data_IF_318391861530
#
_entry.id   IF_318391861530
#
_cell.length_a   1.000
_cell.length_b   1.000
_cell.length_c   1.000
_cell.angle_alpha   90.00
_cell.angle_beta   90.00
_cell.angle_gamma   90.00
#
_symmetry.space_group_name_H-M   'P 1'
#
loop_
_entity.id
_entity.type
_entity.pdbx_description
1 polymer ?
#
# COMPACT_ATOMS: atom_id res chain seq x y z
N UNK A 1 -1.68 25.54 2.61
CA UNK A 1 -1.14 23.87 2.67
C UNK A 1 0.17 24.04 3.63
N UNK A 2 0.12 23.78 4.54
CA UNK A 2 1.55 23.74 5.53
C UNK A 2 1.63 22.28 6.02
N UNK A 3 2.92 21.97 6.48
CA UNK A 3 3.27 20.64 6.63
C UNK A 3 4.56 20.26 5.62
N UNK A 4 5.47 18.98 6.19
CA UNK A 4 6.79 19.04 5.44
C UNK A 4 6.79 18.73 3.69
N UNK A 5 5.96 18.36 3.55
CA UNK A 5 5.78 18.20 1.86
C UNK A 5 5.02 19.42 0.94
N UNK A 6 4.45 20.35 1.61
CA UNK A 6 4.33 21.82 1.37
C UNK A 6 5.28 22.74 1.36
N UNK A 7 6.08 22.81 2.21
CA UNK A 7 7.91 23.38 1.96
C UNK A 7 8.36 22.27 1.20
N UNK A 8 8.48 21.25 0.98
CA UNK A 8 9.26 20.09 0.31
C UNK A 8 8.93 21.11 -1.21
N UNK A 9 8.08 21.02 -1.49
CA UNK A 9 7.03 21.44 -2.77
C UNK A 9 8.31 22.63 -3.49
N UNK A 10 7.90 23.76 -2.12
CA UNK A 10 8.29 25.38 -2.46
C UNK A 10 10.22 24.91 -2.93
N UNK A 11 11.12 24.38 -2.59
CA UNK A 11 11.99 24.09 -2.16
C UNK A 11 13.00 23.37 -3.67
N UNK A 12 12.11 23.62 -4.90
CA UNK A 12 12.57 22.76 -6.40
C UNK A 12 12.38 21.80 -6.39
N UNK A 13 13.10 20.90 -5.47
CA UNK A 13 13.26 19.13 -6.13
C UNK A 13 12.65 18.01 -5.45
N UNK A 14 10.87 18.70 -6.12
CA UNK A 14 10.12 17.36 -5.43
C UNK A 14 9.31 16.99 -6.67
N UNK A 15 9.29 15.91 -6.63
CA UNK A 15 8.26 15.26 -8.07
C UNK A 15 7.36 14.73 -7.47
N UNK A 16 5.46 15.53 -8.04
CA UNK A 16 4.62 15.28 -7.40
C UNK A 16 3.93 13.90 -8.28
N UNK A 17 3.31 13.20 -7.39
CA UNK A 17 2.52 11.47 -7.95
C UNK A 17 1.24 12.23 -8.16
N UNK A 18 0.59 12.36 -9.08
CA UNK A 18 -1.02 13.04 -9.18
C UNK A 18 -1.53 11.78 -9.34
N UNK A 19 -2.86 11.75 -8.87
CA UNK A 19 -4.06 10.32 -8.64
C UNK A 19 -3.72 10.16 -9.95
N UNK A 20 -4.12 8.34 -9.75
CA UNK A 20 -3.72 7.25 -10.67
C UNK A 20 -2.50 7.47 -11.38
N UNK A 21 -1.49 8.26 -10.81
CA UNK A 21 -0.07 7.98 -11.84
C UNK A 21 0.84 7.34 -10.54
N UNK A 22 1.80 6.61 -11.58
CA UNK A 22 3.38 5.89 -11.00
C UNK A 22 4.29 6.42 -11.38
N UNK A 23 5.15 6.84 -10.49
CA UNK A 23 6.45 7.59 -10.81
C UNK A 23 7.37 7.18 -10.06
N UNK A 24 8.67 7.01 -10.56
CA UNK A 24 9.67 6.65 -10.10
C UNK A 24 11.19 7.84 -10.27
N UNK A 25 11.76 7.74 -8.57
CA UNK A 25 12.80 8.81 -8.92
C UNK A 25 13.87 8.37 -8.41
N UNK A 26 15.17 8.40 -9.08
CA UNK A 26 16.28 8.14 -8.37
C UNK A 26 16.96 9.47 -7.73
N UNK A 27 17.63 8.80 -7.01
CA UNK A 27 17.91 9.75 -5.56
C UNK A 27 19.77 10.60 -6.18
N UNK A 28 19.68 11.38 -5.37
CA UNK A 28 21.39 11.99 -6.27
C UNK A 28 21.19 12.78 -7.18
N UNK A 29 19.70 12.75 -8.07
CA UNK A 29 19.88 13.67 -9.17
C UNK A 29 19.07 14.89 -9.15
N UNK A 30 18.33 15.80 -9.87
CA UNK A 30 17.81 17.07 -9.49
C UNK A 30 16.36 16.82 -8.60
N UNK A 31 15.75 15.54 -8.61
CA UNK A 31 14.54 15.66 -7.76
C UNK A 31 14.92 14.45 -6.83
N UNK A 32 14.91 14.96 -5.54
CA UNK A 32 15.41 13.94 -4.29
C UNK A 32 13.75 13.46 -3.66
N UNK A 33 12.75 14.02 -3.57
CA UNK A 33 11.44 13.87 -2.86
C UNK A 33 10.37 13.52 -3.91
N UNK A 34 9.70 12.45 -3.47
CA UNK A 34 8.52 12.09 -4.56
C UNK A 34 7.38 12.78 -3.30
N UNK A 35 6.33 13.28 -3.98
CA UNK A 35 5.18 13.85 -2.57
C UNK A 35 4.05 12.99 -3.26
N UNK A 36 3.19 12.77 -2.38
CA UNK A 36 1.86 12.63 -2.77
C UNK A 36 1.06 13.77 -1.82
N UNK A 37 -0.14 14.41 -2.77
CA UNK A 37 -0.89 14.90 -2.06
C UNK A 37 -2.16 14.81 -1.96
N UNK A 38 -3.36 15.21 -1.18
CA UNK A 38 -4.75 14.87 -1.63
C UNK A 38 -4.97 13.42 -1.46
N UNK A 39 -4.54 12.90 -0.32
CA UNK A 39 -5.00 11.25 -0.26
C UNK A 39 -6.84 11.05 0.03
N UNK A 40 -7.42 11.57 0.77
CA UNK A 40 -9.02 11.60 0.86
C UNK A 40 -9.15 9.91 1.16
N UNK A 41 -9.51 9.34 -0.25
CA UNK A 41 -9.85 7.89 0.04
C UNK A 41 -9.42 6.98 -1.37
N UNK A 42 -8.39 7.72 -1.35
CA UNK A 42 -6.65 7.24 -2.42
C UNK A 42 -6.19 6.57 -1.30
N UNK A 43 -5.38 5.46 -2.28
CA UNK A 43 -4.08 4.41 -1.45
C UNK A 43 -3.23 5.10 -2.22
N UNK A 44 -1.81 4.37 -1.30
CA UNK A 44 -0.20 4.92 -1.71
C UNK A 44 0.29 3.59 -1.91
N UNK A 45 1.34 3.40 -3.00
CA UNK A 45 2.16 1.92 -2.63
C UNK A 45 3.27 2.67 -2.86
N UNK A 46 4.42 2.70 -1.96
CA UNK A 46 5.60 3.57 -2.05
C UNK A 46 6.92 2.18 -1.68
N UNK A 47 7.71 2.01 -2.97
CA UNK A 47 8.30 0.92 -2.98
C UNK A 47 9.49 1.74 -2.92
N UNK A 48 10.64 1.85 -1.56
CA UNK A 48 11.68 2.89 -1.44
C UNK A 48 13.05 2.12 -1.29
N UNK A 49 14.35 2.26 -1.74
CA UNK A 49 15.44 1.89 -1.83
C UNK A 49 17.01 3.16 -1.04
N UNK A 50 17.45 2.70 -1.14
CA UNK A 50 18.46 3.89 -0.99
C UNK A 50 18.92 5.04 -2.06
N UNK A 51 18.66 4.09 -2.76
CA UNK A 51 19.42 4.39 -4.39
C UNK A 51 17.75 5.73 -5.14
N UNK A 52 16.43 4.78 -4.92
CA UNK A 52 15.49 5.12 -6.02
C UNK A 52 14.34 4.96 -4.54
N UNK A 53 12.87 5.58 -5.35
CA UNK A 53 11.61 5.30 -4.69
C UNK A 53 10.69 5.18 -5.83
N UNK A 54 9.41 4.07 -5.83
CA UNK A 54 8.64 4.77 -6.65
C UNK A 54 7.29 4.99 -5.56
N UNK A 55 6.46 5.15 -6.39
CA UNK A 55 5.52 5.65 -5.62
C UNK A 55 4.61 5.82 -6.51
N UNK A 56 2.96 4.94 -6.25
CA UNK A 56 1.69 4.71 -6.62
C UNK A 56 0.91 5.40 -6.06
N UNK A 57 -0.05 6.90 -6.66
CA UNK A 57 -0.80 6.92 -6.29
C UNK A 57 -2.29 6.37 -6.72
N UNK A 58 -3.30 5.76 -5.57
CA UNK A 58 -4.24 5.25 -6.43
C UNK A 58 -5.75 5.18 -6.01
N UNK A 59 -6.16 6.17 -6.40
CA UNK A 59 -7.59 6.28 -6.84
C UNK A 59 -8.70 5.04 -6.00
N UNK A 60 -9.60 5.72 -5.89
CA UNK A 60 -10.71 4.25 -4.86
C UNK A 60 -11.25 4.13 -6.80
N UNK A 61 -11.87 4.60 -7.60
CA UNK A 61 -12.22 4.06 -8.83
C UNK A 61 -11.31 4.81 -9.94
N UNK A 62 -11.67 3.75 -11.22
CA UNK A 62 -11.50 4.86 -12.58
C UNK A 62 -13.03 5.96 -12.81
N UNK A 63 -11.72 7.18 -12.78
CA UNK A 63 -13.13 8.54 -12.97
C UNK A 63 -13.72 8.10 -13.96
N UNK A 64 -15.13 8.61 -13.40
CA UNK A 64 -16.01 8.64 -14.79
C UNK A 64 -17.37 6.59 -15.19
N UNK A 65 -16.05 6.23 -14.41
CA UNK A 65 -16.68 4.66 -14.77
C UNK A 65 -18.06 4.21 -13.69
N UNK A 66 -18.78 3.57 -14.50
CA UNK A 66 -20.22 3.28 -13.69
C UNK A 66 -19.43 1.65 -13.70
N UNK A 67 -18.69 0.88 -14.33
CA UNK A 67 -18.20 -0.36 -13.66
C UNK A 67 -18.22 -0.48 -12.55
N UNK A 68 -19.03 -1.69 -11.34
CA UNK A 68 -18.99 -1.66 -10.00
C UNK A 68 -17.75 -2.41 -9.89
N UNK A 69 -16.95 -3.07 -10.94
CA UNK A 69 -15.74 -3.38 -11.00
C UNK A 69 -14.04 -2.61 -11.12
N UNK A 70 -14.63 -1.39 -11.12
CA UNK A 70 -13.84 -0.19 -11.29
C UNK A 70 -12.77 -0.20 -10.86
N UNK A 71 -12.84 -0.09 -9.52
CA UNK A 71 -11.44 0.31 -8.37
C UNK A 71 -10.34 -1.04 -8.30
N UNK A 72 -10.98 -2.40 -8.88
CA UNK A 72 -10.50 -3.81 -8.92
C UNK A 72 -9.51 -3.00 -10.05
N UNK A 73 -10.00 -2.84 -11.36
CA UNK A 73 -9.08 -3.16 -12.34
C UNK A 73 -8.21 -2.11 -12.26
N UNK A 74 -8.43 -0.80 -11.42
CA UNK A 74 -7.67 0.37 -11.48
C UNK A 74 -6.31 -0.07 -10.32
N UNK A 75 -6.18 -0.92 -9.36
CA UNK A 75 -5.86 -0.82 -8.36
C UNK A 75 -4.94 -1.87 -9.19
N UNK A 76 -5.30 -3.18 -10.23
CA UNK A 76 -4.51 -4.15 -10.59
C UNK A 76 -3.65 -3.71 -11.47
N UNK A 77 -4.28 -2.36 -12.11
CA UNK A 77 -3.75 -1.55 -13.54
C UNK A 77 -2.30 -1.18 -12.74
N UNK A 78 -2.56 -0.14 -11.92
CA UNK A 78 -1.69 0.56 -11.24
C UNK A 78 -0.93 -0.14 -10.60
N UNK A 79 -0.77 -1.65 -10.00
CA UNK A 79 0.48 -2.19 -9.50
C UNK A 79 1.11 -2.94 -10.67
N UNK A 80 0.16 -3.03 -11.82
CA UNK A 80 1.21 -3.71 -12.75
C UNK A 80 2.11 -2.83 -13.17
N UNK A 81 1.56 -1.47 -13.12
CA UNK A 81 2.98 -0.27 -13.44
C UNK A 81 4.33 -0.22 -12.85
N UNK A 82 3.28 -0.39 -11.26
CA UNK A 82 4.93 0.11 -9.99
C UNK A 82 5.45 -1.34 -10.38
N UNK A 83 5.09 -2.73 -10.51
CA UNK A 83 5.55 -3.93 -10.33
C UNK A 83 6.74 -3.89 -12.04
N UNK A 84 6.44 -3.50 -13.27
CA UNK A 84 7.03 -3.11 -14.09
C UNK A 84 8.36 -1.85 -13.58
N UNK A 85 7.99 -1.02 -13.29
CA UNK A 85 9.36 0.23 -12.95
C UNK A 85 10.01 -0.58 -11.93
N UNK A 86 9.98 -1.24 -11.07
CA UNK A 86 10.66 -1.96 -10.49
C UNK A 86 11.20 -3.25 -10.87
N UNK A 87 11.12 -4.13 -11.90
CA UNK A 87 11.41 -5.26 -12.95
C UNK A 87 12.64 -4.28 -13.45
N UNK A 88 12.18 -3.23 -14.49
CA UNK A 88 13.09 -2.80 -14.65
C UNK A 88 14.05 -1.91 -14.44
N UNK A 89 14.04 -1.46 -13.25
CA UNK A 89 14.64 -0.36 -12.59
C UNK A 89 15.74 -1.34 -11.48
N UNK A 90 15.50 -2.72 -11.31
CA UNK A 90 15.91 -3.67 -10.16
C UNK A 90 17.44 -3.46 -9.64
N UNK A 91 18.15 -3.04 -10.50
CA UNK A 91 19.38 -2.62 -9.96
C UNK A 91 19.67 -1.45 -8.75
N UNK A 92 18.45 -0.30 -9.39
CA UNK A 92 18.62 0.42 -8.50
C UNK A 92 17.71 0.20 -7.01
N UNK A 93 17.21 -0.99 -6.72
CA UNK A 93 16.48 -1.83 -5.36
C UNK A 93 17.45 -2.99 -4.84
N UNK A 94 18.64 -2.45 -4.29
CA UNK A 94 19.02 -3.53 -3.80
C UNK A 94 18.41 -4.22 -2.44
N UNK A 95 17.82 -3.17 -1.77
CA UNK A 95 17.50 -4.03 -0.07
C UNK A 95 16.43 -2.43 -0.29
N UNK A 96 15.22 -2.65 -0.10
CA UNK A 96 13.95 -2.14 -0.55
C UNK A 96 12.99 -2.43 1.10
N UNK A 97 12.39 -1.08 1.17
CA UNK A 97 11.52 -1.15 2.32
C UNK A 97 10.07 -0.54 1.37
N UNK A 98 8.66 -1.21 1.49
CA UNK A 98 7.38 -0.97 0.65
C UNK A 98 6.57 -0.38 2.14
N UNK A 99 6.09 0.50 1.59
CA UNK A 99 4.75 1.08 1.92
C UNK A 99 3.89 0.99 1.40
N UNK A 100 2.51 0.75 1.83
CA UNK A 100 0.80 0.55 1.80
C UNK A 100 0.53 1.78 2.71
N UNK A 101 0.19 2.97 2.11
CA UNK A 101 -0.68 3.56 2.80
C UNK A 101 -2.37 3.54 2.54
N UNK A 102 -2.78 3.18 3.57
CA UNK A 102 -4.57 3.54 3.09
C UNK A 102 -5.60 4.84 4.32
N UNK A 103 -6.44 5.49 3.57
CA UNK A 103 -7.09 6.39 4.71
C UNK A 103 -7.96 5.68 5.28
N UNK A 104 -8.22 5.97 6.70
CA UNK A 104 -9.14 5.86 7.76
C UNK A 104 -9.64 6.91 7.66
N UNK A 105 -11.34 6.56 8.87
CA UNK A 105 -12.26 7.51 9.03
C UNK A 105 -12.98 6.94 10.39
N UNK A 106 -13.10 7.48 10.98
CA UNK A 106 -13.10 7.02 12.83
C UNK A 106 -12.74 5.89 13.30
N UNK A 107 -11.13 5.47 12.87
CA UNK A 107 -11.20 4.14 12.70
C UNK A 107 -11.58 2.81 11.57
N UNK A 108 -12.20 3.30 10.52
CA UNK A 108 -12.98 2.26 9.94
C UNK A 108 -11.81 2.57 8.59
N UNK A 109 -11.24 1.89 8.03
CA UNK A 109 -10.57 1.59 6.71
C UNK A 109 -11.27 2.26 5.21
N UNK A 110 -11.28 3.18 4.88
CA UNK A 110 -12.06 3.55 3.91
C UNK A 110 -11.64 3.09 2.50
N UNK A 111 -10.26 2.17 2.24
CA UNK A 111 -9.91 1.31 1.06
C UNK A 111 -10.70 -0.09 1.17
N UNK A 112 -11.14 -0.07 0.24
CA UNK A 112 -11.59 -1.38 0.19
C UNK A 112 -10.63 -2.61 -0.07
N UNK A 113 -11.10 -4.00 0.95
CA UNK A 113 -10.12 -5.16 1.44
C UNK A 113 -9.59 -5.75 0.13
N UNK A 114 -10.40 -5.70 -1.01
CA UNK A 114 -9.80 -6.10 -2.77
C UNK A 114 -9.04 -5.81 -2.73
N UNK A 115 -9.07 -4.20 -2.41
CA UNK A 115 -7.90 -3.34 -3.27
C UNK A 115 -6.72 -3.25 -2.37
N UNK A 116 -6.97 -3.71 -0.83
CA UNK A 116 -5.50 -3.73 -0.35
C UNK A 116 -5.16 -5.33 -0.84
N UNK A 117 -5.98 -6.16 -0.76
CA UNK A 117 -5.37 -7.46 -1.30
C UNK A 117 -4.34 -7.37 -2.54
N UNK A 118 -5.25 -6.45 -3.43
CA UNK A 118 -4.45 -6.84 -4.96
C UNK A 118 -3.08 -5.96 -4.46
N UNK A 119 -2.89 -4.89 -3.71
CA UNK A 119 -1.69 -3.84 -3.30
C UNK A 119 -0.54 -4.83 -2.50
N UNK A 120 -0.88 -5.99 -1.55
CA UNK A 120 -0.50 -7.08 -0.98
C UNK A 120 0.22 -7.71 -2.14
N UNK A 121 -0.73 -8.43 -2.80
CA UNK A 121 -0.50 -9.66 -3.13
C UNK A 121 0.81 -9.43 -4.62
N UNK A 122 0.45 -7.85 -4.72
CA UNK A 122 1.12 -7.71 -6.21
C UNK A 122 2.87 -7.10 -5.65
N UNK A 123 2.88 -6.87 -4.51
CA UNK A 123 4.50 -6.67 -3.59
C UNK A 123 5.13 -7.65 -3.29
N UNK A 124 4.24 -9.02 -2.91
CA UNK A 124 4.58 -10.63 -2.73
C UNK A 124 5.04 -11.09 -3.73
N UNK A 125 4.35 -10.67 -5.10
CA UNK A 125 5.09 -11.15 -5.97
C UNK A 125 6.43 -10.77 -6.60
N UNK A 126 6.51 -9.58 -6.06
CA UNK A 126 8.30 -9.10 -6.29
C UNK A 126 9.15 -9.23 -4.81
N UNK A 127 8.73 -10.48 -4.17
CA UNK A 127 9.55 -11.23 -3.54
C UNK A 127 9.49 -9.99 -2.07
N UNK A 128 8.62 -9.18 -2.10
CA UNK A 128 8.99 -8.21 -1.12
C UNK A 128 8.10 -8.28 0.29
N UNK A 129 8.42 -7.64 0.74
CA UNK A 129 7.70 -7.30 1.91
C UNK A 129 6.92 -6.03 2.49
N UNK A 130 5.73 -5.55 3.08
CA UNK A 130 5.20 -4.48 3.48
C UNK A 130 4.87 -3.98 4.36
N UNK A 131 5.38 -3.29 4.71
CA UNK A 131 4.64 -2.22 5.96
C UNK A 131 3.13 -1.45 5.57
N UNK A 132 2.21 -2.13 6.76
CA UNK A 132 0.59 -0.91 6.04
C UNK A 132 0.67 0.03 7.53
N UNK A 133 0.00 1.32 6.50
CA UNK A 133 0.13 2.46 7.36
C UNK A 133 -1.29 3.17 7.08
N UNK A 134 -1.40 3.70 8.45
CA UNK A 134 -3.08 4.64 8.20
C UNK A 134 -2.63 5.72 8.19
N UNK A 135 -3.54 6.47 7.69
CA UNK A 135 -3.90 8.31 8.26
C UNK A 135 -5.04 8.36 8.25
N UNK A 136 -5.50 9.12 9.63
CA UNK A 136 -7.00 9.37 9.55
C UNK A 136 -7.21 10.72 8.96
N UNK A 137 -8.36 10.68 8.32
CA UNK A 137 -9.08 11.85 7.61
C UNK A 137 -10.09 12.50 8.70
N UNK A 138 -10.20 13.79 9.03
CA UNK A 138 -10.75 14.59 9.76
C UNK A 138 -12.54 14.27 9.05
N UNK A 139 -13.41 14.30 10.04
CA UNK A 139 -14.90 14.25 9.04
C UNK A 139 -14.89 14.70 8.57
N UNK A 140 -14.71 16.81 8.82
CA UNK A 140 -14.75 17.94 8.52
C UNK A 140 -14.19 17.52 6.90
N UNK A 141 -12.89 17.13 6.73
CA UNK A 141 -12.17 17.15 5.20
C UNK A 141 -13.12 16.12 4.29
N UNK A 142 -14.14 15.57 4.83
CA UNK A 142 -15.04 14.57 4.24
C UNK A 142 -16.26 15.15 3.52
N UNK A 143 -16.55 15.95 4.53
CA UNK A 143 -17.66 17.22 4.07
C UNK A 143 -16.92 18.48 3.25
N UNK A 144 -16.04 18.41 3.46
CA UNK A 144 -15.57 19.67 2.72
C UNK A 144 -14.84 19.45 1.39
N UNK A 145 -15.39 18.81 0.62
CA UNK A 145 -14.67 18.26 -0.91
C UNK A 145 -13.64 19.38 -1.27
N UNK A 146 -13.17 20.37 -0.82
CA UNK A 146 -11.78 21.38 -1.35
C UNK A 146 -10.78 21.36 -0.16
N UNK A 147 -11.07 20.56 0.42
CA UNK A 147 -9.53 20.30 1.86
C UNK A 147 -9.23 19.07 1.36
N UNK A 148 -8.37 19.25 0.29
CA UNK A 148 -7.17 17.36 0.43
C UNK A 148 -6.51 17.27 1.49
N UNK A 149 -7.12 16.15 1.85
CA UNK A 149 -6.79 15.82 3.19
C UNK A 149 -5.66 14.63 2.89
N UNK A 150 -4.04 14.52 3.53
CA UNK A 150 -3.42 13.21 3.66
C UNK A 150 -2.51 13.66 2.58
N UNK A 151 -0.94 13.12 2.88
CA UNK A 151 -0.12 13.33 2.57
C UNK A 151 1.20 12.42 2.55
N UNK A 152 1.56 12.01 1.79
CA UNK A 152 2.89 10.81 1.75
C UNK A 152 4.14 11.22 1.19
N UNK A 153 5.11 11.53 1.76
CA UNK A 153 6.70 12.08 0.92
C UNK A 153 7.60 11.21 1.03
N UNK A 154 8.44 10.89 -0.03
CA UNK A 154 9.48 9.89 0.37
C UNK A 154 10.99 10.94 -0.27
N UNK A 155 11.51 11.36 1.33
CA UNK A 155 12.53 12.49 1.31
C UNK A 155 13.84 10.97 1.08
N UNK A 156 14.44 11.44 -0.11
CA UNK A 156 16.13 10.68 -0.64
C UNK A 156 17.39 12.10 -0.56
N UNK A 157 16.81 13.12 0.16
CA UNK A 157 17.84 14.09 0.30
C UNK A 157 19.13 13.61 1.75
N UNK A 158 19.28 12.50 2.36
CA UNK A 158 19.93 12.16 3.17
C UNK A 158 20.43 10.95 2.60
N UNK A 159 21.64 10.27 3.84
CA UNK A 159 21.97 8.85 3.40
C UNK A 159 21.06 7.94 3.42
N UNK A 160 19.97 7.65 3.95
CA UNK A 160 18.72 7.11 4.13
C UNK A 160 17.39 7.53 4.01
N UNK A 161 17.01 7.02 3.19
CA UNK A 161 15.62 8.01 2.70
C UNK A 161 14.31 7.56 3.68
N UNK A 162 13.41 8.73 3.90
CA UNK A 162 12.74 8.69 4.92
C UNK A 162 11.40 8.80 4.18
N UNK A 163 10.42 7.88 4.44
CA UNK A 163 9.18 8.03 4.56
C UNK A 163 8.45 8.85 5.70
N UNK A 164 7.45 9.52 5.09
CA UNK A 164 6.75 10.42 5.55
C UNK A 164 5.31 10.02 5.50
N UNK A 165 4.33 9.75 6.24
CA UNK A 165 2.50 10.02 5.97
C UNK A 165 2.44 11.08 6.97
N UNK A 166 1.52 12.13 6.82
CA UNK A 166 1.09 12.96 7.42
C UNK A 166 1.98 13.67 8.58
N UNK A 167 3.27 13.78 7.39
CA UNK A 167 4.25 14.30 8.71
C UNK A 167 4.65 13.46 9.78
N UNK A 168 4.57 12.35 9.79
CA UNK A 168 4.99 11.34 10.61
C UNK A 168 6.05 10.31 9.62
N UNK A 169 7.35 10.34 10.57
CA UNK A 169 8.26 9.40 10.09
C UNK A 169 7.78 7.68 10.06
N UNK A 170 7.63 7.31 9.29
CA UNK A 170 7.15 5.91 9.45
C UNK A 170 8.29 4.81 9.00
N UNK A 171 10.00 5.33 8.55
CA UNK A 171 10.77 4.29 8.00
C UNK A 171 11.18 3.08 9.11
N UNK A 172 10.59 3.08 10.12
CA UNK A 172 10.92 2.33 10.95
C UNK A 172 9.85 1.15 11.10
N UNK A 173 8.30 1.20 10.51
CA UNK A 173 7.72 0.40 10.72
C UNK A 173 8.11 -1.43 10.36
N UNK A 174 7.96 -2.12 10.96
CA UNK A 174 8.12 -3.44 11.03
C UNK A 174 7.32 -3.81 8.94
N UNK A 175 8.22 -4.60 8.56
CA UNK A 175 7.63 -5.05 7.61
C UNK A 175 7.34 -6.12 7.64
N UNK A 176 6.38 -6.64 6.75
CA UNK A 176 5.63 -7.88 7.17
C UNK A 176 4.69 -8.62 5.52
N UNK A 177 4.65 -9.75 5.23
CA UNK A 177 3.93 -10.45 4.72
C UNK A 177 2.77 -10.78 5.22
N UNK A 178 1.31 -10.43 4.50
CA UNK A 178 -0.06 -11.14 5.13
C UNK A 178 -0.14 -12.63 5.16
N UNK A 179 -0.39 -13.38 5.94
CA UNK A 179 -0.30 -14.66 5.97
C UNK A 179 -2.37 -14.92 6.51
N UNK A 180 -2.82 -16.17 5.40
CA UNK A 180 -3.37 -16.81 5.90
C UNK A 180 -3.96 -17.15 7.15
N UNK A 181 -4.16 -17.05 7.90
CA UNK A 181 -4.86 -18.04 9.32
C UNK A 181 -6.25 -18.88 8.86
N UNK A 182 -6.42 -19.68 9.91
CA UNK A 182 -7.60 -20.90 9.92
C UNK A 182 -8.01 -20.78 11.40
N UNK A 183 -9.55 -20.07 11.46
CA UNK A 183 -9.97 -20.49 13.10
C UNK A 183 -11.33 -21.10 12.75
N UNK A 184 -11.50 -21.78 13.78
CA UNK A 184 -13.35 -22.32 14.01
C UNK A 184 -13.48 -21.19 14.55
N UNK A 185 -15.01 -20.89 14.36
CA UNK A 185 -15.99 -19.72 14.78
C UNK A 185 -17.16 -20.59 15.03
N UNK A 186 -17.59 -21.33 16.07
CA UNK A 186 -19.07 -21.41 16.44
C UNK A 186 -19.37 -23.09 15.28
N UNK A 187 -17.74 -23.64 14.67
CA UNK A 187 -17.75 -24.96 14.73
C UNK A 187 -17.94 -24.33 12.68
N UNK A 188 -17.41 -23.18 12.48
CA UNK A 188 -17.45 -22.88 10.93
C UNK A 188 -16.40 -22.54 10.83
N UNK A 189 -15.36 -23.05 9.94
CA UNK A 189 -14.36 -22.82 9.38
C UNK A 189 -14.35 -21.24 8.54
N UNK A 190 -13.38 -20.51 8.92
CA UNK A 190 -13.62 -19.16 8.43
C UNK A 190 -11.86 -19.12 8.01
N UNK A 191 -11.48 -18.24 6.99
CA UNK A 191 -9.89 -18.04 7.24
C UNK A 191 -9.86 -16.44 6.91
N UNK A 192 -8.87 -16.19 7.42
CA UNK A 192 -8.63 -14.64 7.94
C UNK A 192 -7.20 -14.53 7.38
N UNK A 193 -7.19 -13.52 5.99
CA UNK A 193 -6.02 -12.86 5.89
C UNK A 193 -5.15 -11.40 6.97
N UNK A 194 -4.46 -12.30 7.19
CA UNK A 194 -3.80 -10.85 8.84
C UNK A 194 -2.80 -10.33 8.69
N UNK A 195 -2.06 -9.09 8.51
CA UNK A 195 -1.15 -8.61 8.53
C UNK A 195 -0.70 -8.08 10.74
N UNK A 196 -0.02 -8.64 11.06
CA UNK A 196 0.13 -8.71 12.24
C UNK A 196 -1.07 -8.95 13.37
N UNK A 197 -2.04 -8.30 13.86
CA UNK A 197 -3.16 -8.46 14.47
C UNK A 197 -4.07 -7.82 14.02
N UNK A 198 -4.25 -6.96 12.42
CA UNK A 198 -5.50 -7.05 11.39
C UNK A 198 -6.00 -7.95 10.59
N UNK A 199 -6.87 -8.12 10.66
CA UNK A 199 -7.88 -8.68 9.45
C UNK A 199 -7.75 -7.94 8.13
N UNK A 200 -7.19 -8.10 7.10
CA UNK A 200 -7.41 -7.57 5.85
C UNK A 200 -8.31 -7.71 5.10
N UNK A 201 -8.55 -9.46 4.83
CA UNK A 201 -9.71 -10.60 4.29
C UNK A 201 -10.14 -11.35 5.51
N UNK A 202 -11.67 -11.55 5.57
CA UNK A 202 -12.19 -12.74 6.13
C UNK A 202 -13.25 -13.48 4.51
N UNK A 203 -12.90 -14.88 4.28
CA UNK A 203 -13.88 -16.05 3.70
C UNK A 203 -13.89 -17.37 4.21
N UNK A 204 -15.00 -17.69 3.42
CA UNK A 204 -15.84 -18.89 4.56
C UNK A 204 -14.93 -20.45 3.45
N UNK A 205 -14.10 -19.98 2.75
CA UNK A 205 -13.70 -21.22 1.80
C UNK A 205 -12.20 -20.35 1.80
N UNK A 206 -11.12 -22.03 1.82
CA UNK A 206 -9.90 -21.26 1.97
C UNK A 206 -9.29 -21.22 0.46
N UNK A 207 -8.54 -20.04 0.83
CA UNK A 207 -7.31 -19.48 -0.32
C UNK A 207 -6.88 -20.42 -1.33
N UNK A 208 -7.19 -20.30 -2.31
CA UNK A 208 -6.43 -21.51 -3.20
C UNK A 208 -4.96 -21.08 -3.59
N UNK A 209 -4.29 -22.03 -3.72
CA UNK A 209 -2.83 -22.09 -3.76
C UNK A 209 -2.11 -21.17 -3.00
N UNK A 210 -2.59 -20.55 -1.69
CA UNK A 210 -1.91 -19.89 -0.76
C UNK A 210 -1.59 -20.73 0.50
N UNK A 211 -0.60 -20.74 1.28
CA UNK A 211 0.11 -20.90 2.27
C UNK A 211 -1.09 -20.48 3.51
N UNK A 212 -1.21 -21.61 4.06
CA UNK A 212 -2.32 -20.98 5.36
C UNK A 212 -1.91 -21.70 6.65
N UNK A 213 -2.05 -20.82 7.57
CA UNK A 213 -1.01 -20.91 8.72
C UNK A 213 -2.46 -21.73 9.20
N UNK A 214 -2.36 -23.06 10.28
CA UNK A 214 -3.39 -23.66 10.64
C UNK A 214 -3.03 -23.90 12.11
N UNK A 215 -3.75 -22.93 12.78
CA UNK A 215 -3.23 -22.52 14.40
C UNK A 215 -3.39 -24.16 15.31
N UNK A 216 -4.26 -25.04 14.08
CA UNK A 216 -4.58 -26.31 15.36
C UNK A 216 -3.30 -27.10 14.34
N UNK A 217 -2.61 -27.87 15.27
CA UNK A 217 -1.39 -28.80 14.69
C UNK A 217 -0.24 -27.71 14.13
N UNK A 218 0.01 -26.49 14.83
CA UNK A 218 0.54 -25.30 14.22
C UNK A 218 1.50 -25.52 13.21
N UNK A 219 0.84 -25.89 12.26
CA UNK A 219 1.63 -25.98 10.66
C UNK A 219 1.04 -25.34 9.50
N UNK A 220 1.90 -24.72 8.62
CA UNK A 220 1.70 -24.52 7.52
C UNK A 220 1.26 -25.50 6.32
N UNK A 221 -0.25 -25.53 5.98
CA UNK A 221 -1.01 -25.72 4.46
C UNK A 221 -1.11 -24.71 3.36
N UNK A 222 -1.57 -26.04 2.34
CA UNK A 222 -1.80 -25.26 1.00
C UNK A 222 -2.95 -26.09 0.27
N UNK A 223 -4.36 -24.95 0.07
CA UNK A 223 -5.57 -25.38 -0.29
C UNK A 223 -5.11 -25.69 -1.84
N UNK A 224 -5.39 -27.00 -2.39
CA UNK A 224 -5.07 -26.51 -4.00
C UNK A 224 -6.02 -26.24 -4.78
N UNK A 225 -7.39 -26.63 -3.98
CA UNK A 225 -8.96 -26.38 -4.90
C UNK A 225 -9.55 -27.25 -4.44
N UNK A 226 -8.84 -28.84 -4.47
CA UNK A 226 -9.27 -30.00 -3.80
C UNK A 226 -8.88 -30.52 -2.67
N UNK A 227 -7.78 -30.42 -2.13
CA UNK A 227 -7.03 -31.17 -1.43
C UNK A 227 -6.08 -30.44 -0.37
N UNK A 228 -6.13 -30.37 0.91
CA UNK A 228 -4.83 -29.86 1.85
C UNK A 228 -3.72 -30.68 1.24
N UNK A 229 -2.14 -30.27 1.05
CA UNK A 229 -1.41 -30.67 0.94
C UNK A 229 -0.24 -29.40 1.82
#
# INVERSE_FOLDING_TARGET
MSGMLAHAINTTATTLVRINEVKITQFGTEARILGVNGLSACSVVAIVSPYAAIVAHIGPNILGSNDPRSFIQLAEHKMREAKQLYRDNNHLFPSSSTYIVCAMLNGVVLTAPEHIRIMHSSIKQLNLSSAQVYYEQPSEDAVNRGTSSGTVMVDGRGTTPKVYVEDRDVTSLPQRSPVWQYLTQQGVAQYYLMLGSSVLVTQSMPPINEYIWMAEGQRWTKWNGSSWT
#
